data_IF_754820228427
#
_entry.id   IF_754820228427
#
_cell.length_a   1.000
_cell.length_b   1.000
_cell.length_c   1.000
_cell.angle_alpha   90.00
_cell.angle_beta   90.00
_cell.angle_gamma   90.00
#
_symmetry.space_group_name_H-M   'P 1'
#
loop_
_entity.id
_entity.type
_entity.pdbx_description
1 polymer ?
#
# COMPACT_ATOMS: atom_id res chain seq x y z
N UNK A 1 -19.11 -10.47 -6.72
CA UNK A 1 -18.95 -9.27 -6.11
C UNK A 1 -17.59 -8.79 -6.43
N UNK A 2 -17.19 -7.89 -7.01
CA UNK A 2 -15.99 -6.86 -7.17
C UNK A 2 -14.77 -7.00 -5.86
N UNK A 3 -13.93 -7.26 -5.94
CA UNK A 3 -13.20 -7.03 -4.95
C UNK A 3 -12.84 -5.12 -4.98
N UNK A 4 -12.65 -4.91 -3.16
CA UNK A 4 -11.88 -3.93 -3.05
C UNK A 4 -10.56 -4.11 -2.73
N UNK A 5 -10.26 -2.54 -2.69
CA UNK A 5 -8.38 -2.80 -2.36
C UNK A 5 -8.29 -2.60 -1.07
N UNK A 6 -9.18 -1.75 -0.39
CA UNK A 6 -9.35 -1.71 1.27
C UNK A 6 -9.81 -3.01 1.69
N UNK A 7 -10.17 -3.59 1.23
CA UNK A 7 -11.04 -4.96 1.62
C UNK A 7 -9.32 -5.51 1.89
N UNK A 8 -8.61 -5.74 0.96
CA UNK A 8 -7.81 -6.48 0.65
C UNK A 8 -5.98 -6.15 1.46
N UNK A 9 -6.55 -4.78 2.07
CA UNK A 9 -4.97 -4.16 2.61
C UNK A 9 -5.41 -3.92 4.30
N UNK A 10 -6.12 -5.13 4.78
CA UNK A 10 -5.93 -4.88 6.58
C UNK A 10 -4.37 -5.18 6.80
N UNK A 11 -4.15 -5.23 8.47
CA UNK A 11 -2.80 -5.01 9.13
C UNK A 11 -2.59 -6.53 8.59
N UNK A 12 -3.45 -7.45 8.98
CA UNK A 12 -3.02 -8.74 8.73
C UNK A 12 -2.69 -9.59 7.78
N UNK A 13 -3.21 -8.97 6.04
CA UNK A 13 -3.26 -9.10 4.78
C UNK A 13 -1.45 -8.30 4.73
N UNK A 14 -1.39 -7.15 5.00
CA UNK A 14 -0.32 -7.22 4.69
C UNK A 14 1.01 -7.65 5.52
N UNK A 15 0.79 -8.01 6.70
CA UNK A 15 1.90 -8.76 7.29
C UNK A 15 2.28 -9.94 6.91
N UNK A 16 0.99 -10.70 6.25
CA UNK A 16 1.62 -11.65 5.41
C UNK A 16 2.39 -11.67 4.30
N UNK A 17 2.22 -10.34 3.18
CA UNK A 17 3.02 -10.15 2.38
C UNK A 17 4.11 -9.41 2.82
N UNK A 18 4.47 -8.70 3.74
CA UNK A 18 5.75 -7.66 3.81
C UNK A 18 6.59 -8.98 4.72
N UNK A 19 7.82 -8.48 4.38
CA UNK A 19 9.00 -8.99 5.42
C UNK A 19 9.21 -8.46 6.56
N UNK A 20 8.82 -8.74 7.64
CA UNK A 20 8.83 -7.30 9.34
C UNK A 20 9.13 -6.25 9.27
N UNK A 21 10.76 -6.27 8.74
CA UNK A 21 11.31 -5.15 9.05
C UNK A 21 10.65 -4.18 7.55
N UNK A 22 10.56 -4.56 6.57
CA UNK A 22 9.13 -3.53 5.47
C UNK A 22 7.92 -3.39 6.14
N UNK A 23 7.44 -3.99 7.07
CA UNK A 23 6.33 -3.85 7.56
C UNK A 23 6.27 -2.62 8.57
N UNK A 24 7.04 -2.73 9.69
CA UNK A 24 7.38 -1.68 10.48
C UNK A 24 8.22 -0.31 10.11
N UNK A 25 8.88 -0.23 8.76
CA UNK A 25 9.16 1.07 8.08
C UNK A 25 8.06 1.21 8.04
N UNK A 26 7.19 1.09 6.78
CA UNK A 26 6.12 0.79 5.87
C UNK A 26 5.02 2.01 7.25
N UNK A 27 5.03 1.29 7.93
CA UNK A 27 4.08 1.64 9.29
C UNK A 27 4.80 3.14 9.64
N UNK A 28 5.88 3.20 10.00
CA UNK A 28 6.57 4.61 10.40
C UNK A 28 6.55 5.48 9.11
N UNK A 29 6.40 5.15 8.30
CA UNK A 29 6.53 6.07 7.25
C UNK A 29 4.94 6.69 6.80
N UNK A 30 3.73 6.10 7.41
CA UNK A 30 2.83 6.67 7.48
C UNK A 30 2.26 7.63 8.66
N UNK A 31 3.01 7.02 9.54
CA UNK A 31 2.70 7.79 11.31
C UNK A 31 3.45 9.31 10.73
N UNK A 32 4.78 9.26 9.81
CA UNK A 32 5.26 10.58 9.47
C UNK A 32 4.51 11.31 8.77
N UNK A 33 3.47 10.86 8.27
CA UNK A 33 2.81 11.70 6.63
C UNK A 33 3.73 11.81 5.39
N UNK A 34 4.45 10.67 5.28
CA UNK A 34 5.16 10.50 4.14
C UNK A 34 4.72 9.92 2.79
N UNK A 35 3.33 9.79 2.98
CA UNK A 35 2.16 8.95 1.59
C UNK A 35 1.48 10.41 1.59
N UNK A 36 1.42 10.16 -0.09
CA UNK A 36 0.52 11.31 -0.56
C UNK A 36 -0.44 10.53 -2.01
N UNK A 37 -1.86 10.29 -0.88
CA UNK A 37 -2.79 9.53 -1.99
C UNK A 37 -3.23 9.89 -2.99
N UNK A 38 -2.46 9.91 -4.61
CA UNK A 38 -3.32 10.69 -5.68
C UNK A 38 -4.66 10.83 -5.69
N UNK A 39 -4.83 9.21 -5.94
CA UNK A 39 -6.69 8.73 -6.23
C UNK A 39 -6.70 7.38 -5.70
N UNK A 40 -7.82 7.21 -4.99
CA UNK A 40 -9.03 6.38 -4.45
C UNK A 40 -9.71 5.72 -5.50
N UNK A 41 -9.98 4.84 -5.77
CA UNK A 41 -11.05 3.90 -6.55
C UNK A 41 -11.13 2.46 -5.99
N UNK A 42 -12.79 2.32 -5.70
CA UNK A 42 -12.82 0.76 -5.32
C UNK A 42 -11.07 -0.31 -5.90
N UNK A 43 -11.50 -0.15 -7.08
CA UNK A 43 -10.17 -1.55 -7.53
C UNK A 43 -8.85 -0.77 -7.86
N UNK A 44 -8.33 0.08 -7.20
CA UNK A 44 -7.20 0.70 -7.97
C UNK A 44 -7.14 1.85 -6.66
N UNK A 45 -5.72 2.05 -5.98
CA UNK A 45 -5.54 3.06 -5.01
C UNK A 45 -3.87 3.49 -6.06
N UNK A 46 -3.44 4.85 -6.19
CA UNK A 46 -2.46 5.07 -6.80
C UNK A 46 -2.07 6.34 -5.55
N UNK A 47 -0.58 5.97 -4.91
CA UNK A 47 0.14 7.23 -4.27
C UNK A 47 1.53 7.07 -4.26
N UNK A 48 2.18 8.39 -4.22
CA UNK A 48 3.22 9.08 -4.31
C UNK A 48 3.98 8.71 -2.64
N UNK A 49 4.85 7.93 -2.08
CA UNK A 49 5.59 7.78 -1.07
C UNK A 49 6.95 8.59 -1.22
N UNK A 50 7.34 9.49 0.20
CA UNK A 50 8.38 10.67 0.17
C UNK A 50 9.40 9.66 1.26
N UNK A 51 10.42 8.87 0.36
CA UNK A 51 11.46 8.43 1.34
C UNK A 51 12.94 8.27 0.74
N UNK A 52 13.24 9.69 0.90
CA UNK A 52 14.42 10.31 0.50
C UNK A 52 14.17 10.73 -1.03
N UNK A 53 13.54 9.97 -1.77
CA UNK A 53 13.26 10.17 -3.07
C UNK A 53 11.41 10.04 -3.51
N UNK A 54 10.97 10.45 -4.01
CA UNK A 54 9.21 9.95 -4.54
C UNK A 54 9.25 9.01 -5.13
N UNK A 55 8.69 7.84 -4.28
CA UNK A 55 8.29 6.58 -5.34
C UNK A 55 6.57 6.28 -5.12
N UNK A 56 6.63 6.07 -6.85
CA UNK A 56 5.20 6.21 -7.58
C UNK A 56 4.67 4.67 -6.83
N UNK A 57 3.25 4.37 -6.39
CA UNK A 57 2.83 3.18 -5.71
C UNK A 57 1.50 3.02 -6.02
N UNK A 58 1.33 1.62 -7.37
CA UNK A 58 -0.02 1.62 -7.46
C UNK A 58 -0.16 0.07 -6.77
N UNK A 59 -1.40 -0.12 -5.97
CA UNK A 59 -2.61 -1.18 -5.27
C UNK A 59 -3.47 -1.33 -6.44
N UNK A 60 -3.96 -2.51 -6.57
CA UNK A 60 -4.81 -3.08 -7.50
C UNK A 60 -5.45 -4.33 -6.77
N UNK A 61 -6.83 -4.01 -7.24
CA UNK A 61 -7.55 -5.25 -6.68
C UNK A 61 -8.46 -5.79 -8.00
N UNK A 62 -7.64 -7.16 -8.03
CA UNK A 62 -8.18 -8.57 -9.30
C UNK A 62 -8.64 -9.06 -8.96
N UNK A 63 -9.32 -10.54 -9.32
CA UNK A 63 -9.79 -11.62 -8.78
C UNK A 63 -9.00 -12.36 -7.98
N UNK A 64 -8.11 -12.29 -8.31
CA UNK A 64 -6.88 -12.94 -7.49
C UNK A 64 -6.05 -12.37 -6.30
N UNK A 65 -6.85 -11.38 -6.25
CA UNK A 65 -6.27 -10.75 -4.66
C UNK A 65 -5.54 -9.19 -4.80
N UNK A 66 -4.76 -8.87 -4.32
CA UNK A 66 -4.06 -7.91 -4.33
C UNK A 66 -3.08 -7.65 -5.22
N UNK A 67 -2.80 -7.34 -6.29
CA UNK A 67 -1.67 -6.87 -7.04
C UNK A 67 -1.07 -5.08 -7.05
N UNK A 68 0.20 -5.36 -6.90
CA UNK A 68 0.75 -4.16 -6.47
C UNK A 68 2.23 -3.79 -7.50
N UNK A 69 2.47 -2.40 -7.92
CA UNK A 69 3.51 -1.72 -8.40
C UNK A 69 4.08 -0.65 -7.26
N UNK A 70 5.50 -1.05 -7.70
CA UNK A 70 6.08 0.41 -6.76
C UNK A 70 7.45 0.65 -7.76
N UNK A 71 7.70 2.47 -7.89
CA UNK A 71 8.69 2.27 -9.38
C UNK A 71 10.42 2.26 -8.29
N UNK A 72 10.16 2.03 -6.68
CA UNK A 72 11.86 1.98 -6.07
C UNK A 72 12.29 0.38 -6.99
N UNK A 73 14.04 0.04 -6.90
CA UNK A 73 14.23 -1.19 -7.31
C UNK A 73 13.71 -2.45 -6.63
N UNK A 74 13.48 -2.45 -5.59
CA UNK A 74 12.85 -3.58 -4.95
C UNK A 74 11.17 -4.12 -5.40
N UNK A 75 10.25 -3.35 -5.80
CA UNK A 75 9.30 -2.69 -5.98
C UNK A 75 8.64 -3.03 -7.77
N UNK A 76 10.01 -2.66 -8.09
CA UNK A 76 10.09 -3.14 -10.02
C UNK A 76 10.53 -4.74 -9.92
N UNK A 77 10.69 -5.30 -9.25
CA UNK A 77 11.02 -6.78 -8.89
C UNK A 77 10.06 -7.28 -8.50
N UNK A 78 8.88 -6.41 -8.24
CA UNK A 78 7.51 -7.66 -7.34
C UNK A 78 7.75 -7.58 -6.12
N UNK A 79 8.43 -6.96 -5.25
CA UNK A 79 8.83 -7.35 -3.59
C UNK A 79 7.55 -6.22 -3.12
N UNK A 80 7.17 -6.77 -2.19
CA UNK A 80 6.13 -6.22 -1.22
C UNK A 80 6.73 -5.06 -0.10
N UNK A 81 7.18 -4.17 -0.69
CA UNK A 81 8.25 -3.42 -0.29
C UNK A 81 7.57 -2.51 1.09
N UNK A 82 8.62 -1.70 1.56
CA UNK A 82 7.98 -0.77 2.35
C UNK A 82 7.21 0.66 2.14
N UNK A 83 7.34 0.92 0.50
CA UNK A 83 6.38 1.69 -0.15
C UNK A 83 5.23 0.99 -0.33
N UNK A 84 4.94 0.13 -0.63
CA UNK A 84 3.69 -0.60 -1.19
C UNK A 84 2.98 -0.86 0.10
N UNK A 85 3.56 -1.44 1.13
CA UNK A 85 3.03 -1.16 2.92
C UNK A 85 2.70 -0.07 3.04
N UNK A 86 3.65 0.60 3.20
CA UNK A 86 2.78 2.49 3.63
C UNK A 86 1.97 2.57 2.91
N UNK A 87 1.76 2.71 1.09
CA UNK A 87 0.38 2.97 0.47
C UNK A 87 -1.18 2.21 1.49
N UNK A 88 -0.78 0.85 1.10
CA UNK A 88 -1.65 -0.74 1.59
C UNK A 88 -2.12 -0.02 2.91
N UNK A 89 -0.88 0.68 4.28
CA UNK A 89 -1.90 1.15 5.74
C UNK A 89 -2.54 2.32 5.51
N UNK A 90 -2.04 3.63 4.85
CA UNK A 90 -2.79 4.29 4.13
C UNK A 90 -3.89 4.37 4.01
N UNK A 91 -4.29 3.30 2.55
CA UNK A 91 -5.31 3.11 2.41
C UNK A 91 -6.47 2.56 3.58
N UNK A 92 -5.77 1.14 4.25
CA UNK A 92 -6.67 0.74 4.89
C UNK A 92 -7.36 1.97 5.87
N UNK A 93 -6.86 2.78 6.52
CA UNK A 93 -6.86 3.71 7.95
C UNK A 93 -7.94 4.49 7.22
N UNK A 94 -8.01 4.83 5.61
CA UNK A 94 -8.86 5.74 5.03
C UNK A 94 -10.29 5.04 5.01
N UNK A 95 -10.50 3.70 4.67
CA UNK A 95 -11.76 2.82 4.47
C UNK A 95 -11.56 2.13 6.03
N UNK A 96 -11.14 2.10 7.30
CA UNK A 96 -11.90 1.82 8.31
C UNK A 96 -12.04 3.29 9.11
N UNK A 97 -11.85 4.30 8.28
CA UNK A 97 -12.28 5.84 9.06
C UNK A 97 -14.21 5.86 8.58
N UNK A 98 -14.71 5.56 7.94
CA UNK A 98 -16.12 5.37 8.07
C UNK A 98 -16.83 4.95 9.39
N UNK A 99 -17.97 5.76 9.80
CA UNK A 99 -18.40 5.63 10.81
C UNK A 99 -19.75 4.41 10.15
#
# INVERSE_FOLDING_TARGET
MKPLVADLVDGAAILRQADPADYDRGRALVDMGAVLIESVTPARVSATVEDGQRQRVELRATQRGLEWWCSCPPGRGGAFCLHVVATAFATWRRGSASP
#
